data_IF_032957763559
#
_entry.id   IF_032957763559
#
_cell.length_a   1.000
_cell.length_b   1.000
_cell.length_c   1.000
_cell.angle_alpha   90.00
_cell.angle_beta   90.00
_cell.angle_gamma   90.00
#
_symmetry.space_group_name_H-M   'P 1'
#
loop_
_entity.id
_entity.type
_entity.pdbx_description
1 polymer ?
#
# COMPACT_ATOMS: atom_id res chain seq x y z
N UNK A 1 6.29 -35.81 -28.45
CA UNK A 1 5.38 -34.46 -28.38
C UNK A 1 5.96 -33.90 -27.03
N UNK A 2 6.74 -32.79 -27.12
CA UNK A 2 6.85 -32.00 -26.07
C UNK A 2 6.13 -30.69 -25.69
N UNK A 3 5.63 -31.09 -24.68
CA UNK A 3 4.78 -30.02 -24.37
C UNK A 3 5.14 -28.70 -23.45
N UNK A 4 5.11 -27.96 -24.17
CA UNK A 4 6.16 -26.52 -23.64
C UNK A 4 5.21 -25.78 -22.73
N UNK A 5 5.23 -25.99 -21.23
CA UNK A 5 4.84 -25.47 -19.94
C UNK A 5 5.12 -23.99 -20.74
N UNK A 6 4.46 -23.28 -21.06
CA UNK A 6 4.60 -21.72 -20.67
C UNK A 6 4.46 -21.11 -19.35
N UNK A 7 5.29 -21.09 -18.67
CA UNK A 7 5.73 -20.41 -17.33
C UNK A 7 6.28 -19.17 -17.57
N UNK A 8 5.56 -18.01 -17.46
CA UNK A 8 5.87 -16.99 -17.69
C UNK A 8 5.90 -16.86 -15.81
N UNK A 9 6.68 -16.97 -15.24
CA UNK A 9 7.13 -16.94 -14.52
C UNK A 9 7.97 -15.32 -14.42
N UNK A 10 7.50 -13.94 -14.45
CA UNK A 10 8.02 -13.08 -14.58
C UNK A 10 8.75 -12.87 -12.67
N UNK A 11 9.96 -13.19 -12.42
CA UNK A 11 10.49 -12.93 -11.33
C UNK A 11 10.08 -11.79 -10.71
N UNK A 12 9.49 -11.51 -9.46
CA UNK A 12 9.27 -10.39 -9.04
C UNK A 12 10.38 -10.16 -8.52
N UNK A 13 10.48 -8.28 -8.76
CA UNK A 13 11.80 -8.01 -8.27
C UNK A 13 11.60 -7.56 -7.04
N UNK A 14 12.37 -8.10 -6.12
CA UNK A 14 12.22 -7.86 -4.62
C UNK A 14 13.12 -6.64 -4.26
N UNK A 15 12.79 -5.58 -3.78
CA UNK A 15 13.41 -3.96 -3.52
C UNK A 15 14.23 -4.18 -2.52
N UNK A 16 15.26 -4.18 -1.74
CA UNK A 16 15.59 -3.85 -0.37
C UNK A 16 15.86 -3.06 -0.08
N UNK A 17 15.50 -2.37 1.00
CA UNK A 17 15.57 -1.48 1.80
C UNK A 17 16.44 -1.08 2.86
N UNK A 18 17.42 -0.47 3.24
CA UNK A 18 18.23 -0.18 4.52
C UNK A 18 17.29 0.18 5.67
N UNK A 19 16.99 -0.28 6.77
CA UNK A 19 16.51 0.06 7.77
C UNK A 19 17.17 0.67 9.07
N UNK A 20 17.19 2.46 8.27
CA UNK A 20 18.04 3.24 9.09
C UNK A 20 18.33 3.53 10.87
N UNK A 21 18.86 4.03 11.28
CA UNK A 21 18.95 3.92 12.87
C UNK A 21 17.69 4.75 13.24
N UNK A 22 17.47 5.61 11.85
CA UNK A 22 16.09 6.68 12.53
C UNK A 22 14.59 5.69 12.99
N UNK A 23 14.41 5.25 11.77
CA UNK A 23 13.25 3.90 11.40
C UNK A 23 13.06 3.27 12.89
N UNK A 24 14.39 2.56 13.39
CA UNK A 24 14.48 1.90 14.45
C UNK A 24 14.50 2.60 15.93
N UNK A 25 14.71 4.07 15.75
CA UNK A 25 14.46 4.55 17.10
C UNK A 25 12.87 5.47 17.11
N UNK A 26 12.36 5.28 16.19
CA UNK A 26 11.34 5.76 15.81
C UNK A 26 10.35 4.68 16.36
N UNK A 27 10.39 3.41 15.85
CA UNK A 27 9.82 2.12 16.11
C UNK A 27 9.63 1.45 17.80
N UNK A 28 11.25 2.02 17.99
CA UNK A 28 11.51 1.43 19.54
C UNK A 28 10.66 2.27 20.73
N UNK A 29 10.10 3.75 20.05
CA UNK A 29 9.58 5.03 21.09
C UNK A 29 7.80 4.17 20.82
N UNK A 30 7.51 4.63 19.18
CA UNK A 30 6.20 3.87 19.69
C UNK A 30 5.91 2.49 20.10
N UNK A 31 6.47 1.27 19.97
CA UNK A 31 6.43 -0.03 21.09
C UNK A 31 6.53 0.24 22.00
N UNK A 32 7.27 1.12 22.75
CA UNK A 32 7.22 1.11 24.06
C UNK A 32 6.14 2.29 24.76
N UNK A 33 5.66 2.57 23.78
CA UNK A 33 4.25 3.28 24.08
C UNK A 33 3.04 2.23 24.82
N UNK A 34 3.40 1.22 24.23
CA UNK A 34 2.20 0.25 23.78
C UNK A 34 2.07 -0.53 25.43
N UNK A 35 0.91 -0.99 25.91
CA UNK A 35 0.49 -1.63 27.29
C UNK A 35 0.88 -2.87 27.17
N UNK A 36 1.67 -3.48 26.47
CA UNK A 36 2.16 -5.28 26.33
C UNK A 36 3.34 -5.24 25.56
N UNK A 37 3.61 -6.40 25.58
CA UNK A 37 5.57 -6.46 24.91
C UNK A 37 4.78 -6.75 23.72
N UNK A 38 3.71 -7.84 23.41
CA UNK A 38 3.14 -8.70 22.13
C UNK A 38 2.92 -7.68 21.13
N UNK A 39 2.22 -6.82 21.76
CA UNK A 39 1.55 -5.43 20.97
C UNK A 39 2.54 -4.19 20.33
N UNK A 40 3.54 -4.09 21.72
CA UNK A 40 4.74 -3.49 20.98
C UNK A 40 5.93 -3.96 20.16
N UNK A 41 5.82 -5.20 20.04
CA UNK A 41 6.51 -6.09 18.61
C UNK A 41 6.04 -5.83 17.49
N UNK A 42 4.74 -5.87 17.64
CA UNK A 42 3.80 -5.90 16.49
C UNK A 42 4.02 -4.34 16.10
N UNK A 43 3.85 -3.12 16.65
CA UNK A 43 3.85 -1.72 16.64
C UNK A 43 5.76 -1.74 16.14
N UNK A 44 6.52 -2.58 16.71
CA UNK A 44 7.99 -1.98 16.08
C UNK A 44 7.99 -2.34 15.03
N UNK A 45 7.77 -3.74 14.30
CA UNK A 45 7.32 -4.34 12.92
C UNK A 45 6.41 -3.38 11.90
N UNK A 46 5.39 -2.72 12.16
CA UNK A 46 4.53 -1.88 11.81
C UNK A 46 5.52 -0.79 11.37
N UNK A 47 6.06 0.11 12.50
CA UNK A 47 6.18 1.13 12.10
C UNK A 47 7.95 0.94 11.19
N UNK A 48 8.42 0.15 11.37
CA UNK A 48 9.51 -0.76 10.30
C UNK A 48 9.47 -0.55 8.81
N UNK A 49 8.21 -1.38 8.76
CA UNK A 49 7.19 -1.44 7.55
C UNK A 49 6.99 -0.36 6.84
N UNK A 50 6.42 0.85 7.44
CA UNK A 50 5.64 1.95 7.07
C UNK A 50 6.94 2.91 6.48
N UNK A 51 7.80 2.80 7.75
CA UNK A 51 9.22 3.44 7.23
C UNK A 51 9.87 2.82 6.01
N UNK A 52 10.28 1.05 5.85
CA UNK A 52 10.87 1.24 4.53
C UNK A 52 9.90 1.61 3.39
N UNK A 53 8.88 1.09 3.05
CA UNK A 53 8.11 1.33 2.10
C UNK A 53 8.08 3.28 1.81
N UNK A 54 7.84 4.58 2.69
CA UNK A 54 7.99 5.67 3.02
C UNK A 54 9.59 5.94 2.18
N UNK A 55 11.06 4.98 2.38
CA UNK A 55 11.77 5.43 2.33
C UNK A 55 12.09 5.32 1.02
N UNK A 56 11.58 4.03 0.34
CA UNK A 56 11.50 3.66 -1.27
C UNK A 56 10.86 4.64 -1.82
N UNK A 57 9.24 5.18 -1.24
CA UNK A 57 8.75 6.38 -2.16
C UNK A 57 9.47 7.72 -2.21
N UNK A 58 10.11 7.85 -0.86
CA UNK A 58 11.08 9.12 -0.83
C UNK A 58 12.08 9.06 -2.03
N UNK A 59 12.99 8.23 -1.90
CA UNK A 59 14.16 7.75 -3.08
C UNK A 59 13.71 7.80 -4.36
N UNK A 60 12.51 7.26 -4.62
CA UNK A 60 11.57 7.55 -6.06
C UNK A 60 11.04 8.89 -6.22
N UNK A 61 11.22 9.82 -5.46
CA UNK A 61 10.60 10.95 -5.66
C UNK A 61 9.34 11.33 -5.48
N UNK A 62 8.36 9.91 -5.08
CA UNK A 62 7.14 10.00 -4.80
C UNK A 62 6.69 10.65 -3.55
N UNK A 63 5.47 11.42 -3.43
CA UNK A 63 5.58 12.37 -1.89
C UNK A 63 4.51 11.34 -1.36
N UNK A 64 4.94 11.55 0.31
CA UNK A 64 4.53 10.67 1.04
C UNK A 64 4.10 11.48 2.23
N UNK A 65 3.10 11.40 3.67
CA UNK A 65 2.93 11.66 4.17
C UNK A 65 2.70 10.68 5.78
N UNK A 66 3.95 10.76 6.51
CA UNK A 66 4.34 10.31 8.00
C UNK A 66 2.55 10.62 9.05
N UNK A 67 3.02 11.88 9.14
CA UNK A 67 2.39 12.61 10.41
C UNK A 67 0.62 13.10 10.06
N UNK A 68 0.10 12.32 9.03
CA UNK A 68 -1.21 12.29 8.73
C UNK A 68 -1.67 10.62 8.62
N UNK A 69 -0.97 9.55 8.90
CA UNK A 69 -1.02 8.32 8.85
C UNK A 69 -1.70 7.58 10.59
N UNK A 70 -2.68 6.77 10.67
CA UNK A 70 -3.11 6.59 11.63
C UNK A 70 -2.10 5.97 12.31
N UNK A 71 -0.79 4.98 11.91
CA UNK A 71 0.52 5.01 12.71
C UNK A 71 0.73 6.06 13.75
N UNK A 72 0.82 7.00 13.20
CA UNK A 72 0.93 8.26 14.33
C UNK A 72 0.09 8.64 15.04
N UNK A 73 -1.31 8.33 15.06
CA UNK A 73 -2.27 8.62 16.06
C UNK A 73 -1.57 7.38 17.27
N UNK A 74 -1.64 7.85 18.57
CA UNK A 74 -1.84 7.01 19.48
C UNK A 74 -2.43 5.91 20.32
N UNK A 75 -3.71 6.61 19.98
CA UNK A 75 -5.35 5.43 19.96
C UNK A 75 -4.98 5.06 19.45
N UNK A 76 -4.80 4.86 18.08
CA UNK A 76 -5.50 3.99 16.81
C UNK A 76 -4.18 2.99 16.84
N UNK A 77 -3.12 3.63 16.81
CA UNK A 77 -1.38 2.98 17.19
C UNK A 77 -1.85 1.46 18.22
N UNK A 78 -2.61 2.19 19.58
CA UNK A 78 -2.49 1.44 20.89
C UNK A 78 -3.18 0.07 20.43
N UNK A 79 -5.02 0.60 19.46
CA UNK A 79 -6.31 -0.49 19.84
C UNK A 79 -6.15 -1.31 18.12
N UNK A 80 -5.55 -0.72 17.43
CA UNK A 80 -5.64 -1.36 15.99
C UNK A 80 -4.49 -2.01 15.43
N UNK A 81 -4.43 -2.73 14.42
CA UNK A 81 -3.36 -3.14 13.80
C UNK A 81 -2.71 -2.24 12.43
N UNK A 82 -2.82 -0.93 12.92
CA UNK A 82 -2.23 0.40 12.01
C UNK A 82 -1.00 0.00 11.58
N UNK A 83 -1.09 -0.13 10.05
CA UNK A 83 0.56 0.26 9.14
C UNK A 83 0.33 1.01 7.82
N UNK A 84 -0.50 2.00 7.99
CA UNK A 84 -1.32 2.82 7.23
C UNK A 84 0.56 3.69 6.50
N UNK A 85 0.47 4.42 5.23
CA UNK A 85 0.82 5.57 4.77
C UNK A 85 -0.12 6.52 3.89
N UNK A 86 0.30 7.75 4.39
CA UNK A 86 -0.72 8.41 3.59
C UNK A 86 0.09 8.54 2.34
N UNK A 87 -0.42 8.61 1.15
CA UNK A 87 -0.10 10.00 -0.15
C UNK A 87 -0.88 10.86 -0.18
N UNK A 88 -0.84 11.92 -0.06
CA UNK A 88 -1.60 13.16 -0.01
C UNK A 88 -2.37 13.23 -1.43
N UNK A 89 -3.65 13.53 -1.19
CA UNK A 89 -4.82 14.08 -2.24
C UNK A 89 -4.93 12.18 -3.14
N UNK A 90 -4.53 11.62 -2.47
CA UNK A 90 -4.59 10.29 -3.05
C UNK A 90 -5.50 9.37 -2.49
N UNK A 91 -4.77 8.76 -1.24
CA UNK A 91 -5.38 7.54 -0.51
C UNK A 91 -4.00 7.37 0.70
N UNK A 92 -4.45 5.78 0.74
CA UNK A 92 -3.45 4.97 2.10
C UNK A 92 -3.38 4.38 1.24
N UNK A 93 -1.73 3.87 1.51
CA UNK A 93 -0.95 2.68 1.23
C UNK A 93 -1.03 1.78 2.52
N UNK A 94 -1.19 0.33 2.68
CA UNK A 94 -1.30 -0.63 3.80
C UNK A 94 -0.36 -1.14 3.71
N UNK A 95 1.25 -1.09 4.96
CA UNK A 95 2.67 -1.55 4.69
C UNK A 95 2.17 -2.99 5.82
N UNK A 96 2.47 -4.29 5.03
CA UNK A 96 1.64 -5.38 5.55
C UNK A 96 3.54 -6.53 6.13
N UNK A 97 3.88 -6.37 6.93
CA UNK A 97 4.73 -6.91 7.82
C UNK A 97 4.68 -7.89 7.22
N UNK A 98 6.01 -9.28 6.99
CA UNK A 98 6.09 -10.35 6.76
C UNK A 98 7.19 -10.96 7.36
N UNK A 99 7.08 -12.15 7.91
CA UNK A 99 8.14 -13.08 8.54
C UNK A 99 8.50 -14.24 7.22
N UNK A 100 10.07 -14.95 7.94
CA UNK A 100 10.19 -15.56 6.64
C UNK A 100 9.76 -16.66 6.82
N UNK A 101 8.97 -17.33 7.73
CA UNK A 101 8.22 -18.40 7.50
C UNK A 101 6.52 -18.25 6.84
N UNK A 102 6.22 -16.90 6.75
CA UNK A 102 5.06 -16.29 6.50
C UNK A 102 4.71 -16.51 4.69
N UNK A 103 4.03 -17.09 4.32
CA UNK A 103 3.42 -17.15 2.40
C UNK A 103 2.46 -16.03 1.84
N UNK A 104 1.78 -15.65 3.47
CA UNK A 104 0.67 -15.00 3.01
C UNK A 104 0.82 -13.76 4.36
N UNK A 105 0.46 -12.70 4.07
CA UNK A 105 0.07 -11.86 5.31
C UNK A 105 -1.61 -11.18 5.70
N UNK A 106 -2.47 -11.23 7.03
CA UNK A 106 -3.04 -11.29 7.64
C UNK A 106 -4.04 -9.89 7.00
N UNK A 107 -4.73 -9.18 6.85
CA UNK A 107 -5.67 -8.02 6.59
C UNK A 107 -6.43 -8.19 7.88
N UNK A 108 -6.19 -6.78 9.10
CA UNK A 108 -7.04 -6.34 9.90
C UNK A 108 -7.95 -5.62 9.65
N UNK A 109 -9.49 -5.84 10.19
CA UNK A 109 -10.94 -5.37 9.84
C UNK A 109 -10.47 -3.71 9.19
N UNK A 110 -9.63 -2.79 10.08
CA UNK A 110 -9.29 -1.44 9.73
C UNK A 110 -8.68 -1.21 8.74
N UNK A 111 -8.09 -2.14 7.92
CA UNK A 111 -7.21 -2.14 6.61
C UNK A 111 -8.15 -2.88 5.69
N UNK A 112 -9.06 -3.19 5.45
CA UNK A 112 -10.23 -4.12 4.84
C UNK A 112 -10.44 -3.21 3.22
N UNK A 113 -10.74 -1.84 3.91
CA UNK A 113 -11.09 -0.75 2.81
C UNK A 113 -10.47 0.58 2.83
N UNK A 114 -11.09 1.13 1.68
CA UNK A 114 -9.98 2.68 1.46
C UNK A 114 -8.41 2.81 1.27
N UNK A 115 -8.11 1.37 0.80
CA UNK A 115 -6.59 1.58 0.97
C UNK A 115 -5.87 1.37 -0.81
N UNK A 116 -5.44 2.15 -1.21
CA UNK A 116 -5.26 2.11 -2.58
C UNK A 116 -4.09 0.82 -2.92
N UNK A 117 -3.53 0.36 -2.14
CA UNK A 117 -2.51 -0.98 -2.33
C UNK A 117 -1.88 -1.66 -1.19
N UNK A 118 -1.74 -2.95 -0.88
CA UNK A 118 -0.89 -3.40 0.45
C UNK A 118 -0.11 -3.62 -0.14
N UNK A 119 1.40 -3.31 0.30
CA UNK A 119 2.79 -3.34 0.21
C UNK A 119 3.37 -4.52 1.30
N UNK A 120 3.49 -5.83 0.76
CA UNK A 120 3.66 -6.45 1.86
C UNK A 120 5.93 -6.28 1.91
N UNK A 121 5.82 -6.30 3.15
CA UNK A 121 7.28 -5.93 3.44
C UNK A 121 8.17 -7.22 4.62
N UNK A 122 8.66 -7.99 4.19
CA UNK A 122 9.78 -8.93 4.40
C UNK A 122 10.40 -8.68 5.25
N UNK A 123 10.71 -9.37 6.74
CA UNK A 123 11.86 -8.92 7.63
C UNK A 123 12.80 -9.69 7.40
N UNK A 124 13.50 -9.99 7.79
CA UNK A 124 14.91 -10.67 8.25
C UNK A 124 15.27 -10.69 10.14
N UNK A 125 16.28 -12.02 10.28
CA UNK A 125 16.09 -11.94 12.44
C UNK A 125 16.50 -10.32 12.38
N UNK A 126 17.94 -10.31 11.89
CA UNK A 126 18.58 -9.05 12.01
C UNK A 126 17.82 -7.69 12.39
N UNK A 127 16.70 -7.29 11.34
CA UNK A 127 16.42 -6.47 10.93
C UNK A 127 16.89 -5.11 10.81
N UNK A 128 17.93 -5.39 9.84
CA UNK A 128 18.72 -4.75 8.83
C UNK A 128 18.28 -3.99 7.92
N UNK A 129 17.18 -4.88 7.14
CA UNK A 129 16.85 -4.39 5.66
C UNK A 129 15.47 -5.16 5.75
N UNK A 130 14.68 -4.30 4.93
CA UNK A 130 13.40 -4.40 4.54
C UNK A 130 12.76 -5.06 3.27
N UNK A 131 12.42 -5.98 2.70
CA UNK A 131 12.42 -6.53 1.57
C UNK A 131 11.05 -6.26 1.45
N UNK A 132 10.93 -5.53 -0.01
CA UNK A 132 9.40 -5.01 -0.08
C UNK A 132 9.04 -6.49 -1.32
N UNK A 133 8.20 -7.05 -1.36
CA UNK A 133 7.82 -8.25 -1.82
C UNK A 133 7.10 -8.11 -2.71
N UNK A 134 6.13 -7.14 -3.30
CA UNK A 134 5.09 -6.85 -3.85
C UNK A 134 4.13 -6.13 -3.51
N UNK A 135 2.89 -5.92 -4.07
CA UNK A 135 1.61 -5.29 -4.36
C UNK A 135 0.53 -5.84 -4.37
N UNK A 136 -0.24 -5.81 -3.48
CA UNK A 136 -1.53 -6.23 -4.16
C UNK A 136 -2.62 -4.46 -4.36
N UNK A 137 -3.45 -4.59 -5.41
CA UNK A 137 -4.63 -2.86 -5.48
C UNK A 137 -5.53 -3.10 -4.49
N UNK A 138 -6.16 -2.31 -3.65
CA UNK A 138 -6.86 -2.14 -2.84
C UNK A 138 -8.41 -2.82 -3.60
N UNK A 139 -8.74 -2.23 -4.46
CA UNK A 139 -9.98 -2.53 -5.31
C UNK A 139 -9.60 -4.01 -5.95
N UNK A 140 -8.95 -4.95 -6.03
CA UNK A 140 -8.77 -6.14 -6.21
C UNK A 140 -9.28 -7.09 -4.94
N UNK A 141 -9.15 -6.49 -3.47
CA UNK A 141 -9.82 -7.04 -2.46
C UNK A 141 -11.21 -7.41 -2.84
N UNK A 142 -11.65 -8.90 -2.56
CA UNK A 142 -13.27 -8.96 -2.19
C UNK A 142 -13.23 -8.98 -0.64
N UNK A 143 -14.52 -8.04 -0.69
CA UNK A 143 -15.57 -8.08 0.80
C UNK A 143 -15.14 -9.58 1.77
N UNK A 144 -15.16 -10.51 1.42
CA UNK A 144 -14.70 -11.68 2.40
C UNK A 144 -12.95 -12.15 2.55
N UNK A 145 -12.30 -11.60 1.96
CA UNK A 145 -10.90 -11.59 1.64
C UNK A 145 -10.24 -10.98 3.12
N UNK A 146 -9.57 -12.25 3.86
CA UNK A 146 -8.87 -11.80 5.48
C UNK A 146 -7.43 -11.63 5.20
N UNK A 147 -7.13 -12.37 3.80
CA UNK A 147 -5.29 -12.76 3.73
C UNK A 147 -4.81 -12.20 2.30
N UNK A 148 -3.80 -12.42 1.83
CA UNK A 148 -2.94 -12.00 0.44
C UNK A 148 -2.32 -12.88 0.75
N UNK A 149 -2.00 -13.82 -0.44
CA UNK A 149 -0.98 -14.91 -0.41
C UNK A 149 0.38 -13.69 -1.29
N UNK A 150 1.68 -13.92 -0.98
CA UNK A 150 2.68 -13.59 -1.51
C UNK A 150 2.82 -13.79 -2.90
N UNK A 151 2.46 -14.90 -2.95
CA UNK A 151 2.79 -15.23 -4.99
C UNK A 151 1.88 -15.19 -5.77
N UNK A 152 0.77 -13.90 -5.36
CA UNK A 152 -0.06 -13.12 -6.45
C UNK A 152 0.36 -11.49 -6.47
N UNK A 153 1.40 -11.42 -5.66
CA UNK A 153 2.00 -9.99 -5.59
C UNK A 153 2.17 -9.60 -6.97
N UNK A 154 1.76 -8.67 -7.34
CA UNK A 154 2.25 -7.85 -8.51
C UNK A 154 3.81 -7.04 -8.29
N UNK A 155 4.72 -7.03 -9.34
CA UNK A 155 5.69 -6.85 -8.89
C UNK A 155 6.13 -5.12 -8.14
N UNK A 156 7.06 -4.95 -7.54
CA UNK A 156 6.99 -3.44 -6.90
C UNK A 156 7.70 -2.58 -8.08
N UNK A 157 8.09 -2.81 -9.18
CA UNK A 157 8.41 -1.58 -10.46
C UNK A 157 6.83 -1.44 -10.83
N UNK A 158 6.28 -2.18 -11.28
CA UNK A 158 4.69 -1.45 -11.41
C UNK A 158 3.84 -0.90 -10.50
N UNK A 159 4.30 -0.18 -9.01
CA UNK A 159 4.13 0.25 -8.21
C UNK A 159 3.85 1.65 -8.51
N UNK A 160 4.91 1.84 -8.92
CA UNK A 160 4.96 3.38 -9.15
C UNK A 160 4.22 3.74 -10.48
N UNK A 161 4.38 2.91 -11.41
CA UNK A 161 3.55 3.06 -12.62
C UNK A 161 2.16 3.23 -12.39
N UNK A 162 1.87 2.42 -11.32
CA UNK A 162 0.23 2.56 -11.00
C UNK A 162 -0.11 3.96 -10.29
N UNK A 163 0.57 4.43 -9.50
CA UNK A 163 0.43 5.82 -8.29
C UNK A 163 0.72 6.97 -8.98
N UNK A 164 1.49 6.61 -10.11
CA UNK A 164 1.82 7.76 -11.41
C UNK A 164 0.69 7.90 -11.78
N UNK A 165 -0.25 7.20 -12.37
CA UNK A 165 -1.43 6.77 -13.39
C UNK A 165 -2.67 7.43 -12.32
N UNK A 166 -2.45 7.30 -10.94
CA UNK A 166 -3.23 7.54 -10.09
C UNK A 166 -3.17 8.92 -9.66
N UNK A 167 -1.95 9.66 -10.07
CA UNK A 167 -1.67 11.44 -9.67
C UNK A 167 -2.07 11.61 -10.91
N UNK A 168 -2.24 11.11 -12.09
CA UNK A 168 -2.49 12.05 -13.36
C UNK A 168 -4.30 12.01 -13.35
N UNK A 169 -4.76 11.17 -13.40
CA UNK A 169 -6.38 11.11 -12.86
C UNK A 169 -6.43 11.97 -11.93
N UNK A 170 -6.15 12.18 -10.62
CA UNK A 170 -6.52 12.83 -9.51
C UNK A 170 -6.32 14.31 -10.39
N UNK A 171 -4.91 14.78 -11.03
CA UNK A 171 -4.78 15.93 -11.81
C UNK A 171 -5.73 16.50 -12.11
N UNK A 172 -6.14 15.62 -13.15
CA UNK A 172 -6.93 16.11 -14.63
C UNK A 172 -8.14 16.37 -13.73
N UNK A 173 -9.08 15.60 -12.39
CA UNK A 173 -10.00 15.96 -11.99
C UNK A 173 -10.12 17.23 -11.31
N UNK A 174 -8.84 17.65 -10.49
CA UNK A 174 -8.18 18.78 -9.82
C UNK A 174 -8.52 19.92 -11.35
N UNK A 175 -8.28 19.72 -12.46
CA UNK A 175 -8.47 20.81 -13.80
C UNK A 175 -9.40 21.58 -13.87
N UNK A 176 -9.56 22.62 -14.70
CA UNK A 176 -10.71 23.13 -15.24
C UNK A 176 -11.17 22.95 -16.49
N UNK A 177 -10.80 21.39 -16.85
CA UNK A 177 -11.58 20.79 -17.64
C UNK A 177 -13.11 21.02 -17.54
N UNK A 178 -13.94 20.70 -18.25
CA UNK A 178 -15.61 20.85 -18.33
C UNK A 178 -16.05 19.04 -16.97
N UNK A 179 -15.50 18.31 -17.92
CA UNK A 179 -15.91 17.42 -17.56
C UNK A 179 -15.21 16.80 -16.40
N UNK A 180 -14.32 17.11 -15.74
CA UNK A 180 -13.27 17.47 -14.73
C UNK A 180 -14.12 17.82 -13.69
N UNK A 181 -14.44 19.33 -13.56
CA UNK A 181 -15.09 20.15 -12.83
C UNK A 181 -16.62 19.05 -12.64
N UNK A 182 -17.33 18.92 -13.76
CA UNK A 182 -18.67 17.90 -13.45
C UNK A 182 -18.46 17.08 -12.83
N UNK A 183 -17.26 15.98 -13.16
CA UNK A 183 -17.24 14.63 -12.19
C UNK A 183 -16.92 15.50 -10.92
N UNK A 184 -16.00 15.69 -10.29
CA UNK A 184 -15.64 16.49 -9.10
C UNK A 184 -16.53 16.84 -8.06
N UNK A 185 -17.41 17.47 -8.77
CA UNK A 185 -18.94 18.16 -8.60
C UNK A 185 -19.83 16.91 -7.56
N UNK A 186 -19.72 16.09 -8.59
CA UNK A 186 -20.10 14.77 -8.39
C UNK A 186 -19.87 13.76 -6.88
N UNK A 187 -18.14 13.51 -7.16
CA UNK A 187 -17.75 13.18 -6.24
C UNK A 187 -17.22 13.56 -5.29
N UNK A 188 -17.37 14.92 -4.94
CA UNK A 188 -17.48 15.72 -3.61
C UNK A 188 -18.90 15.67 -3.01
N UNK A 189 -19.90 16.14 -3.59
CA UNK A 189 -21.59 15.38 -3.40
C UNK A 189 -21.86 14.32 -2.55
N UNK A 190 -21.09 13.24 -3.18
CA UNK A 190 -21.23 11.97 -2.42
C UNK A 190 -20.17 11.71 -0.91
N UNK A 191 -19.37 13.06 -0.65
CA UNK A 191 -18.18 12.96 0.17
C UNK A 191 -17.55 11.66 -0.10
N UNK A 192 -16.83 11.41 -1.65
CA UNK A 192 -16.03 10.39 -1.65
C UNK A 192 -14.56 11.30 -2.25
N UNK A 193 -13.45 10.86 -1.36
CA UNK A 193 -12.00 10.38 -2.35
C UNK A 193 -12.15 10.84 -3.63
N UNK A 194 -11.29 12.09 -4.06
CA UNK A 194 -10.98 11.76 -5.52
C UNK A 194 -9.75 11.01 -6.17
N UNK A 195 -9.28 10.65 -5.22
CA UNK A 195 -7.76 9.53 -5.69
C UNK A 195 -8.67 7.90 -5.76
N UNK A 196 -9.22 7.85 -4.50
CA UNK A 196 -10.06 6.21 -4.25
C UNK A 196 -11.03 6.17 -5.70
N UNK A 197 -11.27 7.28 -6.22
CA UNK A 197 -12.12 7.51 -7.13
C UNK A 197 -11.93 7.23 -8.50
N UNK A 198 -10.46 7.79 -8.30
CA UNK A 198 -9.28 8.06 -9.69
C UNK A 198 -9.23 5.65 -9.94
N UNK A 199 -8.67 5.33 -8.62
CA UNK A 199 -8.26 4.07 -8.87
C UNK A 199 -9.50 3.17 -8.74
N UNK A 200 -10.85 3.71 -8.58
CA UNK A 200 -11.63 2.93 -9.45
C UNK A 200 -12.37 2.87 -10.59
N UNK A 201 -11.75 4.46 -10.96
CA UNK A 201 -12.10 4.51 -12.70
C UNK A 201 -10.88 3.39 -13.33
N UNK A 202 -9.67 3.51 -12.45
CA UNK A 202 -8.85 2.53 -13.19
C UNK A 202 -9.33 1.20 -13.15
N UNK A 203 -9.89 0.55 -12.02
CA UNK A 203 -10.18 -0.96 -11.67
C UNK A 203 -10.99 -1.37 -12.84
N UNK A 204 -12.62 -0.03 -13.08
CA UNK A 204 -13.27 -0.27 -14.17
C UNK A 204 -12.57 -0.34 -15.42
N UNK A 205 -11.79 0.09 -15.50
CA UNK A 205 -10.96 0.39 -17.10
C UNK A 205 -10.37 -0.59 -17.57
N UNK A 206 -9.25 -1.56 -16.65
CA UNK A 206 -8.47 -2.34 -16.80
C UNK A 206 -9.10 -4.17 -16.87
N UNK A 207 -10.79 -3.61 -16.02
CA UNK A 207 -11.50 -4.97 -15.93
C UNK A 207 -12.19 -4.98 -17.30
N UNK A 208 -12.59 -4.12 -17.92
CA UNK A 208 -14.03 -3.64 -18.75
C UNK A 208 -13.21 -4.23 -20.16
N UNK A 209 -14.11 -5.65 -20.50
CA UNK A 209 -14.04 -6.02 -21.82
C UNK A 209 -13.65 -5.55 -22.97
N UNK A 210 -12.48 -5.87 -23.59
CA UNK A 210 -11.56 -4.78 -24.42
C UNK A 210 -12.70 -4.40 -25.56
N UNK A 211 -13.32 -3.68 -25.35
CA UNK A 211 -14.20 -2.53 -26.43
C UNK A 211 -12.61 -1.90 -26.99
N UNK A 212 -12.66 -2.30 -27.83
CA UNK A 212 -11.52 -1.34 -28.64
C UNK A 212 -12.60 -0.48 -29.44
N UNK A 213 -12.57 0.69 -28.71
CA UNK A 213 -13.60 2.00 -29.29
C UNK A 213 -12.88 1.99 -30.82
N UNK A 214 -13.14 1.77 -32.02
CA UNK A 214 -12.90 2.31 -32.88
C UNK A 214 -13.47 3.18 -33.19
#
# INVERSE_FOLDING_TARGET
>A
MIEIATMNTTENIIVNVPLSPKRHHLARQFAGEQPTIEKGKQVYLNTLAVGAVEDFLNYMEFETSLPQSELFNPVMRQFQDVADLVIPGLGQIECRRVMPTETAFSLPPEARENRLVYVAVGFEESLKTARLLGFWRGLDLTDSQTRIEIDNLSSMESLLDYLILLEKGKDFLESEDKDAVAARSLIESQGMSLGLTVAALESVYRNSPNTRWR
#
